data_IF_645713751919
#
_entry.id   IF_645713751919
#
_cell.length_a   1.000
_cell.length_b   1.000
_cell.length_c   1.000
_cell.angle_alpha   90.00
_cell.angle_beta   90.00
_cell.angle_gamma   90.00
#
_symmetry.space_group_name_H-M   'P 1'
#
loop_
_entity.id
_entity.type
_entity.pdbx_description
1 polymer ?
#
# COMPACT_ATOMS: atom_id res chain seq x y z
N UNK A 1 35.90 -30.36 -33.31
CA UNK A 1 35.64 -28.86 -33.27
C UNK A 1 33.94 -28.95 -32.80
N UNK A 2 33.15 -29.40 -32.64
CA UNK A 2 31.91 -29.87 -32.23
C UNK A 2 31.39 -29.54 -31.23
N UNK A 3 32.25 -29.76 -30.15
CA UNK A 3 31.30 -29.51 -28.53
C UNK A 3 31.22 -27.99 -28.31
N UNK A 4 31.70 -27.33 -29.09
CA UNK A 4 31.80 -25.46 -28.84
C UNK A 4 30.24 -24.99 -29.24
N UNK A 5 29.70 -25.47 -30.19
CA UNK A 5 28.38 -24.92 -30.61
C UNK A 5 27.44 -25.50 -29.92
N UNK A 6 27.36 -26.63 -29.33
CA UNK A 6 26.45 -27.40 -28.55
C UNK A 6 26.90 -26.61 -26.92
N UNK A 7 27.78 -25.75 -26.40
CA UNK A 7 27.20 -25.47 -25.34
C UNK A 7 27.32 -24.02 -25.62
N UNK A 8 27.37 -23.08 -26.58
CA UNK A 8 27.05 -21.49 -26.73
C UNK A 8 25.35 -21.83 -27.22
N UNK A 9 24.85 -22.76 -27.63
CA UNK A 9 23.12 -22.93 -28.26
C UNK A 9 22.43 -23.38 -26.62
N UNK A 10 22.74 -24.49 -25.38
CA UNK A 10 22.25 -24.40 -24.42
C UNK A 10 22.78 -23.20 -23.48
N UNK A 11 23.75 -22.08 -23.22
CA UNK A 11 24.42 -20.84 -22.82
C UNK A 11 22.54 -19.87 -23.52
N UNK A 12 22.58 -19.60 -24.75
CA UNK A 12 21.89 -19.19 -25.81
C UNK A 12 20.25 -19.15 -25.04
N UNK A 13 19.50 -20.45 -24.98
CA UNK A 13 18.31 -21.03 -24.55
C UNK A 13 18.59 -20.95 -22.76
N UNK A 14 19.12 -20.82 -21.97
CA UNK A 14 19.12 -20.44 -21.07
C UNK A 14 19.18 -19.10 -20.90
N UNK A 15 19.61 -18.33 -21.41
CA UNK A 15 19.63 -16.59 -21.62
C UNK A 15 17.94 -16.40 -21.65
N UNK A 16 17.75 -17.30 -22.51
CA UNK A 16 16.19 -16.52 -23.36
C UNK A 16 14.89 -17.18 -22.11
N UNK A 17 15.53 -18.06 -21.92
CA UNK A 17 13.98 -18.63 -19.88
C UNK A 17 14.49 -17.73 -18.90
N UNK A 18 15.89 -16.84 -19.17
CA UNK A 18 15.97 -16.10 -18.19
C UNK A 18 15.29 -14.83 -18.12
N UNK A 19 15.60 -14.21 -19.23
CA UNK A 19 14.95 -13.04 -19.71
C UNK A 19 13.48 -13.02 -19.21
N UNK A 20 12.76 -13.45 -19.48
CA UNK A 20 11.41 -13.52 -19.52
C UNK A 20 10.95 -13.84 -17.60
N UNK A 21 11.69 -14.80 -16.98
CA UNK A 21 11.53 -14.51 -15.26
C UNK A 21 12.10 -13.04 -14.58
N UNK A 22 13.10 -12.50 -15.83
CA UNK A 22 13.83 -11.00 -15.13
C UNK A 22 12.48 -10.07 -15.74
N UNK A 23 11.85 -10.31 -16.63
CA UNK A 23 10.70 -9.28 -16.91
C UNK A 23 9.54 -9.38 -16.18
N UNK A 24 9.27 -10.57 -15.48
CA UNK A 24 8.58 -10.95 -14.44
C UNK A 24 8.62 -10.29 -13.57
N UNK A 25 9.49 -10.58 -12.81
CA UNK A 25 10.26 -10.02 -11.77
C UNK A 25 9.94 -8.60 -11.40
N UNK A 26 10.70 -7.98 -12.58
CA UNK A 26 10.59 -6.41 -13.16
C UNK A 26 9.17 -5.86 -12.89
N UNK A 27 8.71 -6.70 -13.37
CA UNK A 27 6.80 -6.20 -12.99
C UNK A 27 6.01 -6.24 -11.93
N UNK A 28 6.69 -7.28 -11.25
CA UNK A 28 6.09 -7.86 -9.86
C UNK A 28 7.08 -6.47 -8.72
N UNK A 29 7.91 -6.17 -9.32
CA UNK A 29 8.51 -5.22 -8.34
C UNK A 29 8.22 -3.63 -8.93
N UNK A 30 8.17 -3.58 -9.59
CA UNK A 30 7.54 -2.44 -10.26
C UNK A 30 5.97 -1.88 -9.69
N UNK A 31 5.35 -2.90 -9.73
CA UNK A 31 4.13 -3.18 -9.18
C UNK A 31 3.95 -2.59 -7.45
N UNK A 32 5.02 -3.50 -6.89
CA UNK A 32 5.07 -3.03 -5.26
C UNK A 32 5.94 -2.20 -4.87
N UNK A 33 6.55 -1.44 -6.26
CA UNK A 33 7.14 0.01 -5.61
C UNK A 33 6.00 0.80 -5.74
N UNK A 34 5.01 0.75 -6.66
CA UNK A 34 4.09 1.68 -6.90
C UNK A 34 3.06 1.94 -6.12
N UNK A 35 2.74 0.80 -5.23
CA UNK A 35 1.64 0.44 -3.79
C UNK A 35 2.09 1.32 -2.71
N UNK A 36 3.91 0.77 -2.48
CA UNK A 36 4.67 1.32 -1.36
C UNK A 36 4.34 2.81 -1.63
N UNK A 37 5.01 3.21 -2.77
CA UNK A 37 4.91 5.07 -2.99
C UNK A 37 3.56 5.61 -2.56
N UNK A 38 2.47 4.77 -3.03
CA UNK A 38 1.04 5.18 -2.68
C UNK A 38 0.81 5.14 -1.36
N UNK A 39 1.46 4.49 -0.67
CA UNK A 39 1.21 4.34 0.45
C UNK A 39 2.09 4.83 1.48
N UNK A 40 3.35 5.79 1.80
CA UNK A 40 4.08 6.99 1.59
C UNK A 40 3.19 8.18 1.38
N UNK A 41 2.68 7.98 0.60
CA UNK A 41 1.92 9.33 0.22
C UNK A 41 0.53 9.32 0.94
N UNK A 42 -0.10 8.39 0.82
CA UNK A 42 -1.06 8.24 1.83
C UNK A 42 -0.57 8.66 3.48
N UNK A 43 0.14 8.27 3.93
CA UNK A 43 0.76 8.37 5.39
C UNK A 43 1.28 9.48 5.86
N UNK A 44 1.78 10.36 4.72
CA UNK A 44 1.64 11.95 5.06
C UNK A 44 0.85 12.74 4.69
N UNK A 45 -0.17 12.49 4.10
CA UNK A 45 -1.92 13.41 4.01
C UNK A 45 -2.44 12.71 4.99
N UNK A 46 -2.51 11.93 5.67
CA UNK A 46 -3.17 11.80 6.98
C UNK A 46 -2.33 12.56 8.00
N UNK A 47 -1.04 12.27 8.27
CA UNK A 47 -0.37 13.22 9.42
C UNK A 47 -0.72 14.34 9.08
N UNK A 48 -1.41 15.14 8.48
CA UNK A 48 -1.65 16.14 8.00
C UNK A 48 -2.96 16.98 8.23
N UNK A 49 -3.68 15.70 8.60
CA UNK A 49 -5.01 15.40 9.12
C UNK A 49 -5.10 15.39 10.87
N UNK A 50 -4.00 15.01 11.05
CA UNK A 50 -4.22 15.23 12.86
C UNK A 50 -4.65 16.20 13.63
N UNK A 51 -5.43 16.32 14.46
CA UNK A 51 -5.89 17.39 15.15
C UNK A 51 -7.89 17.77 14.07
N UNK A 52 -7.56 17.32 12.68
CA UNK A 52 -8.95 17.69 11.78
C UNK A 52 -10.07 16.98 12.08
N UNK A 53 -10.92 16.92 11.91
CA UNK A 53 -12.38 16.04 11.62
C UNK A 53 -12.65 15.72 10.30
N UNK A 54 -12.27 14.21 9.68
CA UNK A 54 -12.55 13.61 8.46
C UNK A 54 -13.74 12.32 8.91
N UNK A 55 -14.11 12.37 7.47
CA UNK A 55 -15.01 10.95 7.09
C UNK A 55 -13.71 9.67 6.59
N UNK A 56 -13.55 9.23 7.42
CA UNK A 56 -12.82 8.07 6.96
C UNK A 56 -13.77 6.83 6.15
N UNK A 57 -13.43 6.70 4.97
CA UNK A 57 -13.58 5.03 4.15
C UNK A 57 -13.04 3.95 4.65
N UNK A 58 -13.55 2.87 5.79
CA UNK A 58 -12.55 1.82 5.92
C UNK A 58 -12.86 0.51 5.14
N UNK A 59 -12.72 0.08 4.97
CA UNK A 59 -12.54 -1.20 4.35
C UNK A 59 -13.72 -2.03 4.87
N UNK A 60 -14.78 -2.52 4.27
CA UNK A 60 -15.77 -3.44 5.24
C UNK A 60 -16.32 -2.89 6.27
N UNK A 61 -16.22 -1.36 6.76
CA UNK A 61 -16.97 -0.46 7.88
C UNK A 61 -17.98 0.46 7.01
N UNK A 62 -17.32 0.92 5.79
CA UNK A 62 -18.14 2.24 4.75
C UNK A 62 -17.41 3.54 5.80
N UNK A 63 -18.24 4.40 5.76
CA UNK A 63 -17.85 6.02 5.83
C UNK A 63 -17.97 5.89 7.31
N UNK A 64 -16.94 7.19 8.04
CA UNK A 64 -16.97 6.88 9.43
C UNK A 64 -16.37 8.56 9.56
N UNK A 65 -16.90 9.40 10.44
CA UNK A 65 -17.17 10.94 10.82
C UNK A 65 -16.36 10.48 12.26
N UNK A 66 -14.84 10.66 12.07
CA UNK A 66 -14.17 10.71 12.94
C UNK A 66 -13.28 12.38 13.15
N UNK A 67 -12.50 12.36 14.22
CA UNK A 67 -11.43 13.08 14.56
C UNK A 67 -10.09 12.42 14.48
N UNK A 68 -9.53 12.55 13.73
CA UNK A 68 -8.04 12.45 14.13
C UNK A 68 -6.91 12.46 15.29
N UNK A 69 -6.95 12.02 16.16
CA UNK A 69 -6.11 11.95 17.23
C UNK A 69 -4.61 12.22 16.84
N UNK A 70 -3.82 11.14 16.17
CA UNK A 70 -2.49 10.76 16.08
C UNK A 70 -2.86 9.88 14.70
N UNK A 71 -1.43 9.81 14.11
CA UNK A 71 -0.90 8.93 13.59
C UNK A 71 0.44 8.69 12.94
N UNK A 72 0.75 7.37 13.02
CA UNK A 72 1.91 6.53 13.28
C UNK A 72 2.08 6.31 11.44
N UNK A 73 2.93 5.06 11.36
CA UNK A 73 3.47 4.85 10.19
C UNK A 73 2.59 3.73 9.44
N UNK A 74 1.90 2.71 10.31
CA UNK A 74 1.28 1.78 9.87
C UNK A 74 -0.30 1.84 10.69
N UNK A 75 -0.31 2.86 11.65
CA UNK A 75 -1.34 3.01 12.55
C UNK A 75 -1.97 4.04 12.98
N UNK A 76 -3.45 4.53 12.75
CA UNK A 76 -4.22 5.84 13.06
C UNK A 76 -4.86 5.58 14.52
N UNK A 77 -4.89 6.98 15.53
CA UNK A 77 -5.71 6.41 16.31
C UNK A 77 -7.09 7.85 15.84
N UNK A 78 -8.37 7.69 15.89
CA UNK A 78 -9.01 8.28 15.40
C UNK A 78 -9.91 8.09 16.55
N UNK A 79 -10.78 9.16 16.90
CA UNK A 79 -12.45 9.59 17.67
C UNK A 79 -13.39 9.37 16.78
N UNK A 80 -14.25 8.35 16.34
CA UNK A 80 -15.23 8.27 15.96
C UNK A 80 -16.24 8.56 17.10
N UNK A 81 -17.05 9.68 16.46
CA UNK A 81 -18.78 10.40 16.63
C UNK A 81 -19.55 9.38 16.32
N UNK A 82 -20.25 8.66 17.44
CA UNK A 82 -21.22 8.17 17.55
C UNK A 82 -22.69 8.90 17.27
N UNK A 83 -24.02 8.38 16.89
CA UNK A 83 -25.38 9.41 16.71
C UNK A 83 -25.80 10.12 18.32
N UNK A 84 -25.42 9.30 19.21
CA UNK A 84 -25.68 9.79 20.66
C UNK A 84 -24.77 10.56 21.84
N UNK A 85 -23.94 11.21 21.23
CA UNK A 85 -23.15 11.93 21.94
C UNK A 85 -21.82 10.81 22.76
N UNK A 86 -22.15 10.04 21.96
CA UNK A 86 -20.65 9.29 22.54
C UNK A 86 -19.52 8.88 21.37
N UNK A 87 -18.52 9.36 22.40
CA UNK A 87 -17.22 9.32 21.47
C UNK A 87 -16.32 7.78 21.62
N UNK A 88 -16.08 7.13 20.69
CA UNK A 88 -15.19 6.13 21.07
C UNK A 88 -14.05 6.06 20.17
N UNK A 89 -13.10 6.14 20.62
CA UNK A 89 -11.53 5.70 19.89
C UNK A 89 -11.39 4.66 19.79
N UNK A 90 -11.07 4.74 18.09
CA UNK A 90 -10.38 3.23 17.76
C UNK A 90 -9.09 3.64 17.07
N UNK A 91 -8.55 2.19 17.23
CA UNK A 91 -6.80 2.37 15.97
C UNK A 91 -7.48 1.51 14.90
N UNK A 92 -7.23 2.25 13.31
CA UNK A 92 -7.11 1.96 12.23
C UNK A 92 -5.87 1.72 11.63
N UNK A 93 -5.70 0.63 11.28
CA UNK A 93 -4.49 0.52 10.08
C UNK A 93 -4.84 1.01 8.77
N UNK A 94 -3.47 2.09 8.51
CA UNK A 94 -4.00 2.85 7.54
C UNK A 94 -3.79 2.05 6.12
N UNK A 95 -3.64 0.63 5.78
CA UNK A 95 -4.00 -0.19 4.92
C UNK A 95 -5.31 -0.58 4.71
N UNK A 96 -6.52 -0.03 5.65
CA UNK A 96 -7.80 -0.54 5.79
C UNK A 96 -8.54 0.61 5.39
N UNK A 97 -7.69 1.64 5.12
CA UNK A 97 -8.30 3.44 4.50
C UNK A 97 -8.35 3.23 3.36
N UNK A 98 -9.52 3.22 2.79
CA UNK A 98 -9.82 3.38 1.46
C UNK A 98 -10.14 4.77 0.83
N UNK A 99 -10.33 5.56 1.51
CA UNK A 99 -10.86 6.86 1.26
C UNK A 99 -10.76 7.70 2.38
N UNK A 100 -10.37 9.59 2.03
CA UNK A 100 -10.77 10.16 3.51
C UNK A 100 -11.16 11.37 2.83
N UNK A 101 -12.26 11.77 3.23
CA UNK A 101 -13.01 13.30 3.05
C UNK A 101 -12.91 14.12 4.40
N UNK A 102 -12.18 15.05 3.94
CA UNK A 102 -12.01 16.24 5.10
C UNK A 102 -11.55 17.52 4.66
#
# INVERSE_FOLDING_TARGET
MEFIGIMAFIIAISNMGLSDKVKKLKADVKKINTSIKVEIEMSKILKALEGKRCTLSVIAKGPVDCEVINVDDEWMEVKQFLKKDQSKIMIIRIEKINDVVY
#
